data_IF_229431309719
#
_entry.id   IF_229431309719
#
_cell.length_a   1.000
_cell.length_b   1.000
_cell.length_c   1.000
_cell.angle_alpha   90.00
_cell.angle_beta   90.00
_cell.angle_gamma   90.00
#
_symmetry.space_group_name_H-M   'P 1'
#
loop_
_entity.id
_entity.type
_entity.pdbx_description
1 polymer ?
#
# COMPACT_ATOMS: atom_id res chain seq x y z
N UNK A 1 -7.53 16.68 -6.42
CA UNK A 1 -7.38 16.45 -7.31
C UNK A 1 -9.70 16.03 -7.98
N UNK A 2 -10.16 16.56 -8.20
CA UNK A 2 -11.27 16.54 -8.96
C UNK A 2 -11.38 15.60 -9.96
N UNK A 3 -10.98 15.66 -10.98
CA UNK A 3 -10.65 15.03 -11.97
C UNK A 3 -11.21 13.87 -11.83
N UNK A 4 -10.24 12.50 -11.14
CA UNK A 4 -10.86 11.16 -10.71
C UNK A 4 -12.49 11.09 -10.51
N UNK A 5 -12.51 11.66 -9.54
CA UNK A 5 -14.15 11.69 -8.88
C UNK A 5 -15.39 12.14 -10.22
N UNK A 6 -15.05 13.28 -10.94
CA UNK A 6 -15.66 13.88 -11.96
C UNK A 6 -15.68 12.66 -13.28
N UNK A 7 -14.53 12.35 -13.06
CA UNK A 7 -14.51 11.22 -14.74
C UNK A 7 -16.11 9.73 -14.13
N UNK A 8 -15.49 9.49 -12.84
CA UNK A 8 -15.94 8.13 -12.11
C UNK A 8 -17.56 8.36 -12.00
N UNK A 9 -17.77 9.91 -12.07
CA UNK A 9 -19.01 10.26 -11.43
C UNK A 9 -19.91 10.31 -13.01
N UNK A 10 -19.42 10.57 -14.31
CA UNK A 10 -19.50 10.59 -15.39
C UNK A 10 -20.21 9.24 -16.05
N UNK A 11 -19.22 7.99 -15.26
CA UNK A 11 -19.04 6.81 -16.02
C UNK A 11 -20.33 6.32 -15.29
N UNK A 12 -20.31 6.42 -13.91
CA UNK A 12 -21.43 6.27 -13.38
C UNK A 12 -22.59 6.69 -13.90
N UNK A 13 -23.10 8.05 -13.63
CA UNK A 13 -24.11 8.98 -14.72
C UNK A 13 -24.77 7.76 -15.69
N UNK A 14 -23.42 7.55 -16.64
CA UNK A 14 -23.97 6.64 -18.05
C UNK A 14 -24.13 5.33 -17.76
N UNK A 15 -23.79 4.47 -16.57
CA UNK A 15 -23.87 2.93 -16.55
C UNK A 15 -25.57 3.34 -15.67
N UNK A 16 -25.62 4.27 -14.41
CA UNK A 16 -26.80 3.86 -14.39
C UNK A 16 -28.06 4.06 -14.99
N UNK A 17 -28.07 4.82 -16.15
CA UNK A 17 -29.23 4.99 -17.10
C UNK A 17 -29.69 3.11 -18.11
N UNK A 18 -28.47 2.28 -17.61
CA UNK A 18 -28.62 0.87 -18.62
C UNK A 18 -28.88 -0.03 -18.03
N UNK A 19 -28.69 -0.07 -16.43
CA UNK A 19 -28.66 -1.44 -15.77
C UNK A 19 -29.34 -0.95 -14.40
N UNK A 20 -30.02 -1.84 -13.78
CA UNK A 20 -30.52 -1.55 -12.40
C UNK A 20 -29.32 -2.00 -11.44
N UNK A 21 -29.61 -0.53 -10.26
CA UNK A 21 -28.40 -0.50 -9.53
C UNK A 21 -28.71 -1.09 -7.92
N UNK A 22 -28.69 -2.04 -7.23
CA UNK A 22 -28.95 -2.16 -5.74
C UNK A 22 -27.93 -1.89 -5.27
N UNK A 23 -28.03 -0.81 -4.10
CA UNK A 23 -27.30 0.13 -3.11
C UNK A 23 -27.17 -0.61 -1.94
N UNK A 24 -26.61 -0.27 -0.95
CA UNK A 24 -26.57 -1.21 -0.04
C UNK A 24 -26.99 -2.38 0.05
N UNK A 25 -26.60 -3.24 -0.68
CA UNK A 25 -26.98 -4.87 -0.92
C UNK A 25 -25.90 -5.49 -0.59
N UNK A 26 -25.77 -6.59 0.36
CA UNK A 26 -24.78 -7.39 0.62
C UNK A 26 -24.90 -8.62 0.37
N UNK A 27 -23.90 -9.46 -0.83
CA UNK A 27 -24.38 -10.15 -0.82
C UNK A 27 -23.84 -11.89 0.18
N UNK A 28 -25.18 -12.39 0.98
CA UNK A 28 -24.33 -13.63 1.52
C UNK A 28 -24.18 -14.85 1.00
N UNK A 29 -25.03 -15.11 0.40
CA UNK A 29 -24.72 -16.83 -0.33
C UNK A 29 -24.42 -16.72 -1.93
N UNK A 30 -23.83 -17.63 -2.93
CA UNK A 30 -23.94 -17.93 -3.74
C UNK A 30 -23.82 -19.58 -4.30
N UNK A 31 -25.46 -19.70 -4.79
CA UNK A 31 -25.48 -21.25 -5.48
C UNK A 31 -25.53 -21.32 -6.26
N UNK A 32 -25.09 -22.97 -6.88
CA UNK A 32 -25.42 -23.57 -8.54
C UNK A 32 -26.71 -23.73 -8.44
N UNK A 33 -27.56 -23.68 -9.16
CA UNK A 33 -29.00 -24.17 -9.65
C UNK A 33 -28.63 -25.63 -10.21
N UNK A 34 -29.32 -26.44 -10.20
CA UNK A 34 -29.41 -27.55 -11.09
C UNK A 34 -29.61 -27.45 -12.75
N UNK A 35 -30.35 -26.43 -12.83
CA UNK A 35 -30.15 -25.38 -14.68
C UNK A 35 -29.06 -24.86 -15.25
N UNK A 36 -28.11 -25.10 -14.15
CA UNK A 36 -26.80 -24.18 -14.30
C UNK A 36 -26.82 -22.82 -13.79
N UNK A 37 -27.73 -22.39 -13.70
CA UNK A 37 -28.04 -20.81 -13.33
C UNK A 37 -27.23 -20.62 -11.97
N UNK A 38 -27.17 -19.17 -11.54
CA UNK A 38 -26.38 -18.89 -10.34
C UNK A 38 -28.20 -18.06 -9.78
N UNK A 39 -27.70 -18.87 -8.25
CA UNK A 39 -28.65 -18.11 -7.50
C UNK A 39 -27.85 -17.08 -6.22
N UNK A 40 -28.25 -16.20 -6.16
CA UNK A 40 -27.45 -14.95 -5.67
C UNK A 40 -28.30 -14.88 -4.60
N UNK A 41 -27.98 -14.60 -2.84
CA UNK A 41 -29.05 -14.31 -1.54
C UNK A 41 -28.17 -13.10 -1.34
N UNK A 42 -28.96 -12.08 -0.80
CA UNK A 42 -28.61 -11.00 -0.37
C UNK A 42 -29.10 -10.81 0.66
N UNK A 43 -28.90 -9.82 1.93
CA UNK A 43 -29.95 -9.07 2.76
C UNK A 43 -31.48 -8.30 2.58
N UNK A 44 -31.45 -8.39 0.82
CA UNK A 44 -32.45 -7.27 0.47
C UNK A 44 -33.79 -8.79 -0.64
N UNK A 45 -32.76 -9.65 -0.68
CA UNK A 45 -33.99 -10.85 -1.42
C UNK A 45 -33.19 -11.40 -2.19
N UNK A 46 -33.38 -12.38 -2.91
CA UNK A 46 -32.53 -13.37 -3.96
C UNK A 46 -32.90 -13.27 -5.37
N UNK A 47 -31.55 -13.24 -6.07
CA UNK A 47 -31.67 -13.17 -7.65
C UNK A 47 -31.95 -14.25 -8.25
N UNK A 48 -31.86 -14.52 -9.50
CA UNK A 48 -31.67 -15.74 -10.39
C UNK A 48 -30.81 -15.01 -11.49
N UNK A 49 -29.67 -15.67 -11.41
CA UNK A 49 -29.26 -15.32 -13.10
C UNK A 49 -28.11 -16.31 -13.99
N UNK A 50 -27.85 -16.47 -14.90
CA UNK A 50 -26.98 -16.90 -15.99
C UNK A 50 -25.82 -16.69 -16.01
N UNK A 51 -25.43 -15.37 -15.60
CA UNK A 51 -24.10 -15.11 -15.79
C UNK A 51 -24.09 -14.31 -14.28
N UNK A 52 -23.07 -15.00 -14.01
CA UNK A 52 -22.65 -13.99 -12.56
C UNK A 52 -21.15 -13.61 -12.89
N UNK A 53 -20.98 -11.67 -12.38
CA UNK A 53 -19.60 -11.76 -11.86
C UNK A 53 -19.30 -10.85 -10.90
N UNK A 54 -18.11 -11.62 -10.34
CA UNK A 54 -17.66 -10.66 -8.99
C UNK A 54 -16.70 -10.26 -9.13
N UNK A 55 -16.62 -9.44 -8.77
CA UNK A 55 -15.94 -7.63 -8.65
C UNK A 55 -15.82 -7.39 -7.68
N UNK A 56 -15.32 -7.66 -6.33
CA UNK A 56 -15.78 -7.56 -4.64
C UNK A 56 -14.49 -6.59 -4.34
N UNK A 57 -13.45 -6.55 -5.40
CA UNK A 57 -12.21 -5.36 -4.73
C UNK A 57 -11.41 -5.99 -3.61
N UNK A 58 -10.66 -5.12 -3.02
CA UNK A 58 -9.40 -5.80 -1.88
C UNK A 58 -10.32 -6.50 -0.93
N UNK A 59 -11.29 -5.36 0.04
CA UNK A 59 -11.77 -5.73 1.09
C UNK A 59 -12.86 -7.15 1.25
N UNK A 60 -13.15 -7.25 -0.16
CA UNK A 60 -13.99 -8.67 -0.81
C UNK A 60 -13.35 -10.17 -1.09
N UNK A 61 -11.53 -10.03 -0.93
CA UNK A 61 -10.69 -10.90 -1.11
C UNK A 61 -11.27 -12.44 -0.36
N UNK A 62 -11.17 -12.38 1.19
CA UNK A 62 -11.80 -13.00 1.87
C UNK A 62 -13.01 -13.77 1.81
N UNK A 63 -14.20 -13.16 0.93
CA UNK A 63 -15.08 -13.69 0.92
C UNK A 63 -14.96 -14.64 -0.40
N UNK A 64 -14.26 -14.10 -1.86
CA UNK A 64 -13.98 -14.65 -2.48
C UNK A 64 -13.14 -15.87 -2.49
N UNK A 65 -12.51 -16.02 -1.57
CA UNK A 65 -11.22 -17.30 -1.10
C UNK A 65 -12.53 -18.33 -1.17
N UNK A 66 -13.98 -17.67 0.38
CA UNK A 66 -14.54 -18.96 -0.01
C UNK A 66 -15.68 -19.44 -0.80
N UNK A 67 -15.81 -18.34 -1.68
CA UNK A 67 -16.73 -18.69 -2.80
C UNK A 67 -15.35 -19.47 -3.68
N UNK A 68 -14.20 -19.22 -4.24
CA UNK A 68 -13.37 -20.12 -5.01
C UNK A 68 -13.37 -21.74 -4.00
N UNK A 69 -13.54 -22.07 -3.16
CA UNK A 69 -13.43 -23.10 -2.20
C UNK A 69 -14.59 -23.41 -2.58
N UNK A 70 -15.95 -23.00 -2.28
CA UNK A 70 -17.37 -23.24 -2.36
C UNK A 70 -17.74 -23.78 -4.18
N UNK A 71 -16.79 -23.53 -4.82
CA UNK A 71 -17.03 -23.83 -6.17
C UNK A 71 -15.87 -24.60 -6.86
N UNK A 72 -15.17 -25.60 -6.17
CA UNK A 72 -13.94 -26.27 -6.69
C UNK A 72 -12.48 -25.00 -7.57
N UNK A 73 -12.78 -23.41 -7.36
CA UNK A 73 -12.45 -22.81 -8.47
C UNK A 73 -10.37 -22.69 -7.82
N UNK A 74 -9.78 -23.54 -8.28
CA UNK A 74 -8.15 -23.23 -8.04
C UNK A 74 -7.70 -22.05 -7.89
N UNK A 75 -7.01 -21.67 -6.49
CA UNK A 75 -6.53 -20.41 -6.12
C UNK A 75 -5.05 -20.61 -6.48
N UNK A 76 -4.23 -19.42 -6.71
CA UNK A 76 -3.04 -19.25 -6.52
C UNK A 76 -2.44 -18.23 -5.69
N UNK A 77 -1.50 -18.63 -5.02
CA UNK A 77 -0.98 -17.59 -4.34
C UNK A 77 0.06 -16.74 -4.90
N UNK A 78 -0.28 -15.23 -4.53
CA UNK A 78 0.30 -13.84 -5.06
C UNK A 78 1.54 -13.76 -4.11
N UNK A 79 2.19 -13.18 -4.13
CA UNK A 79 3.47 -12.65 -3.77
C UNK A 79 2.69 -11.33 -2.83
N UNK A 80 3.86 -11.18 -1.32
CA UNK A 80 3.09 -9.93 -0.59
C UNK A 80 3.96 -9.02 -0.73
N UNK A 81 3.95 -8.01 -0.93
CA UNK A 81 4.91 -6.68 -0.85
C UNK A 81 4.76 -6.10 0.86
N UNK A 82 6.00 -6.13 1.67
CA UNK A 82 6.31 -5.63 2.73
C UNK A 82 7.23 -4.41 2.36
N UNK A 83 7.10 -3.17 3.19
CA UNK A 83 7.75 -2.01 2.87
C UNK A 83 7.80 -0.95 4.16
N UNK A 84 8.08 0.11 3.25
CA UNK A 84 8.33 1.24 3.88
C UNK A 84 7.80 2.81 2.77
N UNK A 85 7.20 3.54 3.15
CA UNK A 85 6.69 4.59 2.59
C UNK A 85 8.49 5.34 2.48
N UNK A 86 8.76 6.33 1.49
CA UNK A 86 10.01 6.94 2.09
C UNK A 86 9.46 8.27 1.90
N UNK A 87 10.20 9.21 2.54
CA UNK A 87 9.83 10.84 1.94
C UNK A 87 11.26 11.61 2.44
N UNK A 88 11.50 12.61 1.59
CA UNK A 88 12.76 13.12 1.87
C UNK A 88 12.64 13.96 0.62
N UNK A 89 13.46 15.25 0.90
CA UNK A 89 13.46 16.58 0.42
C UNK A 89 13.75 16.19 -1.53
N UNK A 90 12.74 17.02 -2.16
CA UNK A 90 12.84 16.85 -3.95
C UNK A 90 13.84 16.91 -4.55
N UNK A 91 14.69 17.77 -4.43
CA UNK A 91 16.24 18.07 -5.17
C UNK A 91 17.05 16.92 -5.01
N UNK A 92 16.77 15.77 -3.96
CA UNK A 92 17.62 14.87 -4.25
C UNK A 92 17.00 13.49 -5.23
N UNK A 93 15.59 13.34 -5.58
CA UNK A 93 15.58 12.59 -6.75
C UNK A 93 15.30 13.26 -8.10
N UNK A 94 15.32 14.85 -7.82
CA UNK A 94 15.01 15.86 -8.89
C UNK A 94 15.29 15.30 -10.73
N UNK A 95 16.96 15.05 -10.44
CA UNK A 95 17.32 14.25 -11.76
C UNK A 95 16.87 13.27 -12.53
N UNK A 96 15.86 12.36 -11.45
CA UNK A 96 15.35 11.98 -12.03
C UNK A 96 13.91 12.18 -12.14
N UNK A 97 13.15 12.67 -11.44
CA UNK A 97 11.70 13.07 -11.79
C UNK A 97 11.72 13.59 -12.64
N UNK A 98 12.47 14.81 -13.14
CA UNK A 98 12.41 15.95 -14.52
C UNK A 98 12.10 15.15 -15.73
N UNK A 99 13.35 14.14 -15.66
CA UNK A 99 12.70 13.26 -17.73
C UNK A 99 11.76 11.92 -16.69
N UNK A 100 11.24 11.33 -15.43
CA UNK A 100 10.63 10.53 -15.53
C UNK A 100 9.53 10.97 -14.39
N UNK A 101 8.60 10.65 -14.60
CA UNK A 101 7.17 11.49 -13.69
C UNK A 101 7.53 10.00 -12.25
N UNK A 102 7.84 8.75 -12.69
CA UNK A 102 7.99 7.19 -11.62
C UNK A 102 9.12 6.76 -11.98
N UNK A 103 9.98 6.83 -11.20
CA UNK A 103 11.06 5.98 -11.38
C UNK A 103 10.92 4.62 -11.14
N UNK A 104 11.02 3.75 -11.51
CA UNK A 104 10.72 2.19 -10.89
C UNK A 104 12.39 2.20 -10.98
N UNK A 105 13.10 1.31 -9.88
CA UNK A 105 14.29 1.00 -9.47
C UNK A 105 14.24 -0.22 -8.89
N UNK A 106 14.79 -1.21 -9.30
CA UNK A 106 14.56 -2.45 -8.76
C UNK A 106 15.72 -3.01 -8.80
N UNK A 107 16.23 -3.37 -7.04
CA UNK A 107 17.57 -3.61 -6.87
C UNK A 107 17.39 -5.05 -5.98
N UNK A 108 18.39 -5.87 -6.45
CA UNK A 108 18.36 -7.01 -5.64
C UNK A 108 19.37 -7.18 -4.26
N UNK A 109 18.93 -7.28 -3.40
CA UNK A 109 19.83 -7.72 -2.16
C UNK A 109 21.12 -8.64 -2.20
N UNK A 110 22.34 -7.71 -1.72
CA UNK A 110 23.74 -9.11 -1.47
C UNK A 110 23.39 -10.02 -0.20
N UNK A 111 22.63 -9.48 0.39
CA UNK A 111 22.47 -10.29 1.89
C UNK A 111 21.62 -11.72 1.31
N UNK A 112 20.47 -11.26 1.15
CA UNK A 112 19.55 -12.42 0.91
C UNK A 112 19.05 -12.50 -0.37
N UNK A 113 19.69 -12.09 -1.61
CA UNK A 113 18.86 -11.80 -2.81
C UNK A 113 17.42 -11.24 -2.99
N UNK A 114 16.79 -11.03 -2.00
CA UNK A 114 15.57 -10.16 -2.27
C UNK A 114 15.16 -9.35 -2.96
N UNK A 115 14.41 -9.21 -3.97
CA UNK A 115 14.22 -8.18 -4.80
C UNK A 115 13.28 -7.05 -4.37
N UNK A 116 13.95 -5.50 -3.58
CA UNK A 116 13.36 -4.60 -3.49
C UNK A 116 13.21 -3.73 -4.68
N UNK A 117 12.32 -2.79 -5.05
CA UNK A 117 11.72 -1.84 -5.52
C UNK A 117 11.34 -0.35 -5.14
N UNK A 118 11.13 0.53 -6.09
CA UNK A 118 10.37 1.57 -5.71
C UNK A 118 9.18 1.30 -5.90
N UNK A 119 8.00 2.08 -5.60
CA UNK A 119 7.02 1.81 -6.05
C UNK A 119 6.12 3.23 -5.65
N UNK A 120 5.15 3.86 -6.64
CA UNK A 120 4.32 4.76 -6.77
C UNK A 120 5.13 6.42 -6.19
N UNK A 121 5.69 6.49 -7.08
CA UNK A 121 7.00 7.69 -6.46
C UNK A 121 6.18 9.03 -6.65
N UNK A 122 5.76 10.02 -5.68
CA UNK A 122 5.09 11.12 -6.16
C UNK A 122 6.39 12.69 -5.54
N UNK A 123 6.95 12.85 -7.14
CA UNK A 123 7.72 14.15 -6.57
C UNK A 123 6.37 15.31 -6.12
N UNK A 124 7.18 16.08 -5.27
CA UNK A 124 6.80 17.39 -4.55
C UNK A 124 5.15 16.98 -4.06
N UNK A 125 5.19 15.68 -4.03
CA UNK A 125 4.17 14.76 -3.18
C UNK A 125 3.96 14.62 -1.52
N UNK A 126 2.63 14.20 -1.08
CA UNK A 126 2.57 14.06 0.25
C UNK A 126 2.43 12.80 0.24
N UNK A 127 2.85 12.85 1.68
CA UNK A 127 2.41 11.00 2.46
C UNK A 127 0.80 11.13 3.16
N UNK A 128 0.62 10.36 2.08
CA UNK A 128 -1.43 10.34 2.82
C UNK A 128 -1.43 8.61 3.45
N UNK A 129 -2.55 8.92 4.22
CA UNK A 129 -2.84 7.31 5.19
C UNK A 129 -4.49 6.76 3.91
N UNK A 130 -4.33 5.80 3.97
CA UNK A 130 -5.39 4.75 3.50
C UNK A 130 -6.37 3.97 4.67
N UNK A 131 -7.68 3.52 4.48
CA UNK A 131 -7.75 3.11 5.85
C UNK A 131 -8.90 1.81 5.11
N UNK A 132 -8.64 0.58 4.62
CA UNK A 132 -9.21 -0.39 4.35
C UNK A 132 -9.42 -1.00 5.66
N UNK A 133 -10.81 -1.49 5.84
CA UNK A 133 -11.50 -2.21 6.86
C UNK A 133 -11.08 -2.02 8.51
N UNK A 134 -10.82 -0.71 8.74
CA UNK A 134 -10.32 -0.69 9.90
C UNK A 134 -8.62 -0.62 10.44
N UNK A 135 -7.58 -1.22 9.41
CA UNK A 135 -6.29 -1.03 8.89
C UNK A 135 -5.88 0.04 8.06
N UNK A 136 -5.04 0.96 8.65
CA UNK A 136 -4.63 2.34 8.18
C UNK A 136 -3.11 2.07 7.51
N UNK A 137 -2.61 2.00 6.26
CA UNK A 137 -1.79 2.65 5.46
C UNK A 137 -1.25 3.25 4.82
N UNK A 138 0.00 3.56 4.59
CA UNK A 138 0.78 4.73 3.71
C UNK A 138 0.53 4.49 2.06
N UNK A 139 -0.12 5.70 1.56
CA UNK A 139 -0.04 6.04 0.07
C UNK A 139 0.98 7.45 0.11
N UNK A 140 1.08 7.41 -1.27
CA UNK A 140 1.75 9.04 -1.77
C UNK A 140 0.54 9.77 -2.90
N UNK A 141 0.37 11.28 -2.85
CA UNK A 141 -0.43 11.67 -3.59
C UNK A 141 0.93 12.67 -4.12
N UNK A 142 0.47 13.24 -5.46
CA UNK A 142 0.66 14.67 -6.40
C UNK A 142 0.03 15.38 -6.59
N UNK A 143 -0.09 16.86 -6.88
CA UNK A 143 -1.05 17.36 -7.29
C UNK A 143 -0.64 18.09 -8.67
N UNK A 144 -1.17 17.90 -9.43
CA UNK A 144 -1.39 18.84 -10.84
C UNK A 144 -1.08 20.29 -10.66
N UNK A 145 -1.26 20.81 -9.56
CA UNK A 145 -1.71 22.10 -9.52
C UNK A 145 -0.16 22.47 -8.99
N UNK A 146 0.50 23.05 -9.30
CA UNK A 146 2.75 23.30 -8.77
C UNK A 146 2.15 24.01 -7.31
N UNK A 147 1.06 25.11 -7.83
CA UNK A 147 0.92 25.77 -5.71
C UNK A 147 0.98 25.10 -5.22
N UNK A 148 -0.30 23.22 -5.27
CA UNK A 148 0.00 22.58 -3.76
C UNK A 148 1.17 21.85 -3.97
N UNK A 149 2.27 21.93 -4.53
CA UNK A 149 3.30 21.25 -4.68
C UNK A 149 4.18 21.26 -3.15
N UNK A 150 4.92 19.94 -2.09
CA UNK A 150 5.75 20.10 -1.10
C UNK A 150 7.03 20.26 -1.55
N UNK A 151 7.84 20.46 -0.82
CA UNK A 151 9.27 20.38 -1.02
C UNK A 151 9.63 18.69 -0.80
N UNK A 152 9.14 18.09 -0.74
CA UNK A 152 9.38 16.64 -0.47
C UNK A 152 8.96 15.64 -1.75
N UNK A 153 9.32 15.05 -2.16
CA UNK A 153 9.01 13.34 -2.90
C UNK A 153 9.02 12.43 -2.22
N UNK A 154 8.31 11.32 -2.31
CA UNK A 154 8.09 10.37 -1.43
C UNK A 154 7.59 9.21 -2.35
N UNK A 155 7.80 8.32 -2.17
CA UNK A 155 8.03 6.79 -2.59
C UNK A 155 7.89 5.14 -1.60
N UNK A 156 7.36 4.56 -2.53
CA UNK A 156 7.48 3.20 -1.65
C UNK A 156 8.29 2.49 -1.77
N UNK A 157 9.73 2.12 -1.00
CA UNK A 157 10.46 0.69 -0.81
C UNK A 157 9.82 -0.70 -0.76
N UNK A 158 9.11 -1.26 -1.72
CA UNK A 158 8.70 -2.75 -1.63
C UNK A 158 9.20 -3.57 -1.54
N UNK A 159 9.69 -4.56 -0.73
CA UNK A 159 10.27 -6.32 -0.41
C UNK A 159 9.46 -7.25 -1.26
N UNK A 160 9.51 -7.97 -2.09
CA UNK A 160 8.35 -9.05 -2.56
C UNK A 160 9.09 -10.41 -1.79
N UNK A 161 7.53 -10.91 -1.40
CA UNK A 161 7.83 -12.16 -0.37
C UNK A 161 7.08 -12.44 -0.78
N UNK A 162 7.61 -14.35 -1.06
CA UNK A 162 6.87 -15.38 -1.79
C UNK A 162 6.89 -16.48 -0.65
N UNK A 163 6.19 -16.61 -0.24
CA UNK A 163 5.59 -18.07 0.79
C UNK A 163 5.87 -19.51 0.40
N UNK A 164 6.02 -20.43 1.07
CA UNK A 164 5.70 -21.59 0.22
C UNK A 164 5.21 -22.57 1.51
N UNK A 165 4.23 -23.95 1.06
CA UNK A 165 3.56 -24.22 2.15
C UNK A 165 4.43 -24.58 2.93
N UNK A 166 4.17 -24.46 4.25
CA UNK A 166 1.88 -24.81 4.91
C UNK A 166 1.81 -23.17 4.80
N UNK A 167 2.39 -22.35 4.53
CA UNK A 167 1.46 -20.80 4.94
C UNK A 167 0.82 -20.70 3.46
N UNK A 168 -0.37 -20.14 3.80
CA UNK A 168 -1.20 -19.82 2.88
C UNK A 168 -1.52 -18.22 2.32
N UNK A 169 -1.66 -18.05 3.55
CA UNK A 169 -2.15 -16.47 3.24
C UNK A 169 -1.02 -15.52 3.45
N UNK A 170 -1.06 -15.03 2.06
CA UNK A 170 0.23 -13.74 2.53
C UNK A 170 -0.53 -12.42 2.75
N UNK A 171 -2.07 -12.53 2.38
CA UNK A 171 -2.51 -11.17 2.52
C UNK A 171 -2.68 -10.91 3.75
N UNK A 172 -2.94 -12.18 4.83
CA UNK A 172 -3.20 -12.04 6.01
C UNK A 172 -1.73 -11.68 6.86
N UNK A 173 -0.67 -12.13 6.28
CA UNK A 173 0.79 -11.72 6.71
C UNK A 173 1.13 -10.16 6.76
N UNK A 174 0.54 -9.54 5.99
CA UNK A 174 0.59 -8.09 5.13
C UNK A 174 -0.38 -7.49 6.49
N UNK A 175 -1.28 -8.03 6.50
CA UNK A 175 -2.28 -7.20 7.52
C UNK A 175 -1.49 -7.52 8.73
N UNK A 176 -1.22 -8.58 9.23
CA UNK A 176 -0.55 -8.93 10.33
C UNK A 176 0.02 -7.45 10.73
N UNK A 177 1.12 -7.42 10.02
CA UNK A 177 2.39 -6.55 10.17
C UNK A 177 1.59 -5.06 10.40
N UNK A 178 0.45 -4.85 9.07
CA UNK A 178 -0.27 -3.58 9.57
C UNK A 178 -0.89 -3.31 10.28
N UNK A 179 -1.46 -4.16 11.43
CA UNK A 179 -2.14 -3.89 12.16
C UNK A 179 -1.39 -3.73 13.62
N UNK A 180 0.19 -4.39 13.56
CA UNK A 180 0.90 -4.13 14.39
C UNK A 180 1.99 -2.94 14.69
N UNK A 181 1.67 -2.11 13.56
CA UNK A 181 2.24 -1.11 13.19
C UNK A 181 0.97 -0.07 13.80
N UNK A 182 -0.03 -0.13 13.46
CA UNK A 182 -1.09 0.53 13.47
C UNK A 182 -1.47 0.29 15.27
N UNK A 183 -1.08 -0.59 16.59
CA UNK A 183 -1.43 -0.98 17.23
C UNK A 183 -0.20 -0.20 17.99
N UNK A 184 1.03 0.24 17.38
CA UNK A 184 2.09 0.81 18.58
C UNK A 184 1.73 2.18 18.32
N UNK A 185 1.55 2.36 16.70
CA UNK A 185 1.63 4.12 16.26
C UNK A 185 0.08 4.70 16.48
N UNK A 186 -0.60 4.18 17.23
CA UNK A 186 -2.05 4.95 16.67
C UNK A 186 -2.61 4.86 15.35
N UNK A 187 -2.12 4.39 14.76
CA UNK A 187 -2.35 4.71 13.41
C UNK A 187 -1.11 4.40 12.46
N UNK A 188 0.13 5.51 11.87
CA UNK A 188 1.12 4.99 11.24
C UNK A 188 2.28 5.53 12.07
N UNK A 189 3.38 4.70 12.06
CA UNK A 189 4.52 5.01 12.63
C UNK A 189 5.90 5.73 11.72
N UNK A 190 6.50 6.41 12.19
CA UNK A 190 7.21 7.37 11.91
C UNK A 190 8.63 7.13 12.13
N UNK A 191 9.87 6.91 11.14
CA UNK A 191 10.87 6.79 12.05
C UNK A 191 12.00 7.56 11.12
N UNK A 192 12.74 8.11 11.16
CA UNK A 192 14.16 8.48 10.94
C UNK A 192 14.94 7.71 10.36
N UNK A 193 15.33 7.55 9.05
CA UNK A 193 17.19 6.36 8.55
C UNK A 193 17.80 6.46 9.56
N UNK A 194 18.48 7.39 10.26
CA UNK A 194 19.38 7.94 10.90
C UNK A 194 19.14 7.32 12.20
N UNK A 195 17.66 6.78 12.68
CA UNK A 195 17.74 6.81 14.04
C UNK A 195 17.62 5.22 13.68
N UNK A 196 17.19 4.70 12.55
CA UNK A 196 16.45 3.28 12.58
C UNK A 196 17.75 2.50 12.58
N UNK A 197 19.02 2.75 11.34
CA UNK A 197 20.77 2.73 11.45
C UNK A 197 21.51 2.39 12.61
N UNK A 198 20.68 3.67 13.73
CA UNK A 198 21.42 3.67 15.07
C UNK A 198 20.70 2.52 15.95
N UNK A 199 19.72 1.62 15.55
CA UNK A 199 19.02 1.06 16.49
C UNK A 199 18.58 1.66 17.32
N UNK A 200 17.70 2.91 16.75
CA UNK A 200 16.73 3.11 18.64
C UNK A 200 15.50 3.99 17.40
N UNK A 201 14.76 3.96 18.47
CA UNK A 201 13.11 4.60 17.97
C UNK A 201 13.26 6.18 18.07
N UNK A 202 12.52 6.68 17.05
CA UNK A 202 12.32 8.27 16.60
C UNK A 202 11.97 8.50 18.13
N UNK A 203 11.99 10.17 18.14
CA UNK A 203 11.24 11.08 19.29
C UNK A 203 10.85 12.26 18.75
N UNK A 204 9.75 12.65 19.44
CA UNK A 204 8.93 14.13 18.49
C UNK A 204 10.30 15.35 18.87
N UNK A 205 10.79 15.21 19.73
CA UNK A 205 12.33 16.02 20.19
C UNK A 205 13.04 15.74 18.92
N UNK A 206 13.51 14.52 18.12
CA UNK A 206 14.17 14.42 17.17
C UNK A 206 13.05 14.74 15.79
N UNK A 207 12.58 14.78 15.49
CA UNK A 207 11.76 14.63 14.35
C UNK A 207 11.12 16.71 14.35
N UNK A 208 11.21 17.12 15.59
CA UNK A 208 11.21 18.90 15.74
C UNK A 208 12.29 19.02 14.55
N UNK A 209 13.64 18.35 14.91
CA UNK A 209 15.34 18.87 14.82
C UNK A 209 15.67 18.46 12.90
N UNK A 210 14.24 17.85 12.83
CA UNK A 210 14.91 16.96 11.59
C UNK A 210 14.83 18.05 9.88
N UNK A 211 15.49 17.56 9.16
CA UNK A 211 15.32 19.22 8.19
C UNK A 211 14.30 18.24 7.41
N UNK A 212 14.04 17.11 6.91
CA UNK A 212 13.17 16.45 6.03
C UNK A 212 11.63 16.87 7.21
N UNK A 213 10.66 17.74 6.64
CA UNK A 213 9.38 17.77 7.19
C UNK A 213 8.81 17.04 7.09
N UNK A 214 7.88 16.36 7.80
CA UNK A 214 6.87 15.37 7.27
C UNK A 214 5.67 16.01 6.99
N UNK A 215 4.73 15.25 5.62
CA UNK A 215 3.84 15.45 5.39
C UNK A 215 2.33 15.19 5.59
N UNK A 216 2.95 13.72 6.31
CA UNK A 216 1.99 13.35 7.08
C UNK A 216 1.80 13.25 8.54
N UNK A 217 0.90 13.69 9.59
CA UNK A 217 1.53 13.72 10.93
C UNK A 217 1.21 12.13 11.31
N UNK A 218 1.70 11.52 11.70
CA UNK A 218 2.30 10.45 12.23
C UNK A 218 3.26 10.00 12.96
N UNK A 219 2.89 8.74 14.48
CA UNK A 219 3.52 8.87 15.52
C UNK A 219 5.00 8.19 15.19
N UNK A 220 5.99 9.71 16.25
CA UNK A 220 7.31 8.81 15.92
C UNK A 220 7.65 7.61 16.57
N UNK A 221 8.09 6.74 16.45
CA UNK A 221 8.46 5.61 16.74
C UNK A 221 9.44 4.50 16.46
N UNK A 222 9.54 2.73 16.26
CA UNK A 222 10.64 2.22 16.06
C UNK A 222 10.02 1.23 14.97
N UNK A 223 10.23 0.77 13.79
CA UNK A 223 9.82 0.65 12.98
C UNK A 223 10.68 -0.92 13.00
N UNK A 224 11.47 -0.98 13.48
CA UNK A 224 12.33 -2.71 14.00
C UNK A 224 11.18 -3.57 14.70
N UNK A 225 10.38 -2.63 15.45
CA UNK A 225 9.29 -3.24 16.22
C UNK A 225 8.26 -4.70 15.73
N UNK A 226 7.88 -3.68 14.20
CA UNK A 226 6.94 -4.06 13.25
C UNK A 226 7.10 -4.78 11.95
N UNK A 227 8.70 -4.43 11.49
CA UNK A 227 8.97 -4.88 10.08
C UNK A 227 9.26 -5.89 10.92
N UNK A 228 9.78 -7.27 10.09
CA UNK A 228 10.10 -8.30 9.98
C UNK A 228 12.25 -8.34 9.39
N UNK A 229 12.81 -8.15 10.67
CA UNK A 229 14.61 -8.09 10.22
C UNK A 229 14.84 -8.28 9.00
N UNK A 230 14.60 -9.32 8.00
CA UNK A 230 14.83 -9.31 6.80
C UNK A 230 14.42 -8.80 6.04
N UNK A 231 13.08 -7.96 6.02
CA UNK A 231 12.93 -7.00 5.00
C UNK A 231 13.52 -5.60 5.25
N UNK A 232 13.22 -5.37 7.04
CA UNK A 232 14.26 -4.01 7.13
C UNK A 232 15.68 -4.07 6.96
N UNK A 233 16.40 -5.07 7.02
CA UNK A 233 17.65 -5.31 6.17
C UNK A 233 17.70 -4.64 4.89
N UNK A 234 16.85 -5.46 3.81
CA UNK A 234 16.79 -5.11 2.53
C UNK A 234 15.92 -3.53 2.29
N UNK A 235 15.71 -3.40 3.38
CA UNK A 235 15.08 -2.06 3.24
C UNK A 235 16.34 -0.86 2.66
N UNK A 236 16.90 -1.27 4.48
CA UNK A 236 18.17 -0.46 4.25
C UNK A 236 19.16 -0.25 3.62
N UNK A 237 19.68 -1.52 2.89
CA UNK A 237 20.61 -2.17 1.76
C UNK A 237 20.02 -1.39 0.37
N UNK A 238 19.39 -1.24 0.56
CA UNK A 238 18.28 -0.19 -0.71
C UNK A 238 18.28 1.00 -1.07
N UNK A 239 18.02 1.47 0.27
CA UNK A 239 18.69 3.30 0.75
C UNK A 239 19.61 3.26 0.26
N UNK A 240 20.99 2.48 0.74
CA UNK A 240 22.52 2.68 0.46
C UNK A 240 22.53 2.44 -0.74
N UNK A 241 21.59 1.51 -1.73
CA UNK A 241 21.78 1.65 -2.84
C UNK A 241 21.44 2.44 -3.98
N UNK A 242 20.16 3.32 -3.26
CA UNK A 242 19.64 4.16 -4.22
C UNK A 242 20.37 5.63 -3.60
N UNK A 243 21.53 5.74 -2.27
CA UNK A 243 22.33 6.83 -2.05
C UNK A 243 22.83 7.10 -3.29
N UNK A 244 24.18 6.01 -4.01
CA UNK A 244 24.86 6.24 -4.92
C UNK A 244 24.37 7.02 -6.32
N UNK A 245 23.08 6.87 -6.71
CA UNK A 245 22.43 7.08 -7.82
C UNK A 245 21.16 8.75 -7.46
N UNK A 246 21.29 8.75 -6.47
CA UNK A 246 20.53 9.84 -5.82
C UNK A 246 20.74 10.38 -4.56
N UNK A 247 22.03 10.87 -4.69
CA UNK A 247 22.96 11.55 -3.41
C UNK A 247 21.78 12.22 -2.39
N UNK A 248 22.37 11.63 -1.00
CA UNK A 248 20.73 12.37 -0.09
C UNK A 248 20.10 11.10 0.47
N UNK A 249 19.68 10.57 -0.42
CA UNK A 249 18.73 9.17 0.33
C UNK A 249 19.12 8.60 0.74
N UNK A 250 20.38 8.09 1.77
CA UNK A 250 20.52 7.86 3.16
C UNK A 250 21.00 8.92 4.06
N UNK A 251 20.05 9.81 3.58
CA UNK A 251 20.55 11.09 4.98
C UNK A 251 19.56 10.36 5.90
N UNK A 252 20.71 10.77 7.52
CA UNK A 252 19.90 10.62 8.80
C UNK A 252 18.75 11.08 8.76
N UNK A 253 18.11 12.23 7.96
CA UNK A 253 16.59 13.07 8.04
C UNK A 253 15.86 12.48 7.20
N UNK A 254 16.53 11.51 6.37
CA UNK A 254 15.52 11.01 5.61
C UNK A 254 14.02 10.04 6.45
N UNK A 255 13.13 10.31 5.81
CA UNK A 255 11.96 9.12 7.05
C UNK A 255 11.67 8.62 6.09
N UNK A 256 10.90 7.27 7.10
CA UNK A 256 10.46 6.29 6.94
C UNK A 256 8.99 6.09 7.33
N UNK A 257 7.95 5.80 6.77
CA UNK A 257 6.42 5.35 7.50
C UNK A 257 6.56 3.90 7.27
N UNK A 258 5.79 3.50 8.20
CA UNK A 258 5.51 2.17 8.64
C UNK A 258 4.25 1.81 8.21
N UNK A 259 3.86 0.65 7.04
CA UNK A 259 2.85 0.38 6.75
C UNK A 259 1.67 0.12 8.03
#
# INVERSE_FOLDING_TARGET
DALPIWILGKIFDYIEEKIDMDYLTTIEEVDRLEDGRFKVITNKGEYECKDLVLATGRSGSKWMSTICDKFHINQTKNRVDIGVRVELPAEVFKHITDDVYEGKIVYKTKQYNDLVRTFCMNPYGEVVSENTNGIVTVNGHSYSDPALHTENTNFALLVSNQFTEPFRDSNEYGESIARLSNMLGGGVLLQRFGDLVKGRRSSERRMEKCFTRQTLNATAGDLSLVIPKRQLDSIIEMIYALDKIAPGTANEDTLLYGV
#
